data_IF_485017893633
#
_entry.id   IF_485017893633
#
_cell.length_a   1.000
_cell.length_b   1.000
_cell.length_c   1.000
_cell.angle_alpha   90.00
_cell.angle_beta   90.00
_cell.angle_gamma   90.00
#
_symmetry.space_group_name_H-M   'P 1'
#
loop_
_entity.id
_entity.type
_entity.pdbx_description
1 polymer ?
#
# COMPACT_ATOMS: atom_id res chain seq x y z
N UNK A 1 4.91 17.92 13.77
CA UNK A 1 5.59 18.38 15.21
C UNK A 1 5.29 17.16 16.32
N UNK A 2 4.92 16.04 16.15
CA UNK A 2 4.86 15.19 16.87
C UNK A 2 5.91 14.23 16.99
N UNK A 3 6.78 13.77 15.54
CA UNK A 3 7.95 13.11 15.76
C UNK A 3 9.02 13.00 16.19
N UNK A 4 9.54 14.37 17.33
CA UNK A 4 9.96 14.08 17.85
C UNK A 4 10.03 13.60 19.33
N UNK A 5 9.09 13.97 19.88
CA UNK A 5 7.99 12.97 21.07
C UNK A 5 7.79 11.35 20.51
N UNK A 6 7.27 11.14 19.84
CA UNK A 6 7.24 10.02 19.33
C UNK A 6 8.33 9.04 19.01
N UNK A 7 9.65 9.46 18.42
CA UNK A 7 11.08 8.84 18.56
C UNK A 7 11.62 9.06 20.32
N UNK A 8 11.40 10.30 21.13
CA UNK A 8 11.59 9.82 22.48
C UNK A 8 11.30 8.35 23.22
N UNK A 9 9.88 8.43 22.67
CA UNK A 9 9.14 7.54 23.48
C UNK A 9 9.40 6.00 23.01
N UNK A 10 9.84 6.02 21.88
CA UNK A 10 10.31 4.79 21.18
C UNK A 10 11.40 4.04 21.96
N UNK A 11 12.17 4.93 21.94
CA UNK A 11 13.51 5.22 22.89
C UNK A 11 13.44 4.80 24.17
N UNK A 12 12.55 5.28 24.76
CA UNK A 12 12.57 5.16 26.32
C UNK A 12 11.80 3.95 26.50
N UNK A 13 10.78 3.38 25.41
CA UNK A 13 10.20 1.84 25.64
C UNK A 13 11.17 1.10 25.49
N UNK A 14 12.07 1.10 24.23
CA UNK A 14 13.25 0.13 24.40
C UNK A 14 14.12 -0.13 25.41
N UNK A 15 14.37 1.48 26.05
CA UNK A 15 15.47 0.74 27.40
C UNK A 15 14.64 0.07 28.42
N UNK A 16 13.39 0.80 28.60
CA UNK A 16 12.40 0.01 29.64
C UNK A 16 12.11 -1.57 29.11
N UNK A 17 12.16 -2.35 27.95
CA UNK A 17 11.84 -3.33 27.78
C UNK A 17 10.01 -3.52 27.73
N UNK A 18 9.84 -2.74 27.94
CA UNK A 18 7.88 -2.81 27.52
C UNK A 18 7.51 -3.06 25.87
N UNK A 19 8.26 -2.51 24.44
CA UNK A 19 8.28 -2.87 23.78
C UNK A 19 6.89 -3.86 23.01
N UNK A 20 5.87 -3.31 22.77
CA UNK A 20 4.80 -4.20 22.03
C UNK A 20 5.58 -5.17 20.92
N UNK A 21 6.71 -4.83 20.58
CA UNK A 21 6.98 -5.78 19.19
C UNK A 21 8.70 -5.80 19.43
N UNK A 22 8.55 -7.38 19.36
CA UNK A 22 10.06 -8.36 20.12
C UNK A 22 11.34 -7.14 19.32
N UNK A 23 11.49 -6.07 18.06
CA UNK A 23 12.39 -5.59 17.76
C UNK A 23 12.07 -4.22 17.32
N UNK A 24 12.59 -3.09 16.67
CA UNK A 24 12.26 -2.08 16.23
C UNK A 24 12.12 -2.54 14.56
N UNK A 25 13.14 -3.54 14.27
CA UNK A 25 12.72 -4.08 12.90
C UNK A 25 11.14 -4.31 12.22
N UNK A 26 10.65 -4.73 13.33
CA UNK A 26 9.68 -4.71 13.32
C UNK A 26 8.39 -4.03 13.03
N UNK A 27 9.10 -2.71 14.18
CA UNK A 27 8.41 -1.73 13.81
C UNK A 27 8.13 -0.84 12.64
N UNK A 28 9.53 -0.69 12.67
CA UNK A 28 9.90 -0.41 10.97
C UNK A 28 9.42 -0.76 9.06
N UNK A 29 9.21 -2.50 9.48
CA UNK A 29 8.90 -2.82 8.71
C UNK A 29 7.65 -2.29 7.48
N UNK A 30 6.55 -2.04 8.47
CA UNK A 30 5.56 -1.51 7.48
C UNK A 30 6.33 0.12 6.57
N UNK A 31 7.21 0.58 6.73
CA UNK A 31 7.48 1.75 6.04
C UNK A 31 8.57 1.18 4.89
N UNK A 32 8.98 0.24 4.74
CA UNK A 32 9.92 -0.62 4.06
C UNK A 32 8.46 -0.33 1.99
N UNK A 33 7.80 -0.85 2.49
CA UNK A 33 6.87 -1.12 0.75
C UNK A 33 6.48 0.33 1.00
N UNK A 34 6.28 1.31 1.61
CA UNK A 34 6.04 2.79 1.16
C UNK A 34 7.91 3.33 0.54
N UNK A 35 9.12 3.38 1.03
CA UNK A 35 10.06 3.93 0.32
C UNK A 35 10.43 3.20 -0.40
N UNK A 36 10.27 1.47 -1.20
CA UNK A 36 10.33 0.84 -2.24
C UNK A 36 9.40 1.65 -3.01
N UNK A 37 8.19 1.67 -2.84
CA UNK A 37 6.80 2.45 -3.49
C UNK A 37 7.76 3.66 -4.39
N UNK A 38 7.91 4.45 -3.37
CA UNK A 38 8.57 5.92 -3.32
C UNK A 38 9.86 5.74 -4.57
N UNK A 39 10.33 4.88 -4.08
CA UNK A 39 12.41 4.71 -5.03
C UNK A 39 11.29 4.02 -6.43
N UNK A 40 10.51 3.38 -6.87
CA UNK A 40 10.04 2.47 -7.82
C UNK A 40 9.57 3.82 -8.78
N UNK A 41 8.86 4.76 -8.15
CA UNK A 41 7.90 5.60 -8.93
C UNK A 41 8.81 6.78 -9.23
N UNK A 42 9.91 6.98 -8.42
CA UNK A 42 10.99 7.99 -8.87
C UNK A 42 11.69 7.43 -9.77
N UNK A 43 12.30 6.24 -10.01
CA UNK A 43 13.17 5.68 -10.68
C UNK A 43 12.30 5.45 -12.28
N UNK A 44 10.83 5.20 -12.37
CA UNK A 44 10.41 5.47 -13.50
C UNK A 44 10.04 6.49 -13.90
N UNK A 45 9.51 7.72 -12.67
CA UNK A 45 9.66 9.10 -13.20
C UNK A 45 11.33 9.67 -14.27
N UNK A 46 12.24 9.18 -13.47
CA UNK A 46 13.56 10.11 -14.29
C UNK A 46 13.92 9.22 -15.20
N UNK A 47 13.85 7.97 -15.30
CA UNK A 47 14.25 7.16 -16.12
C UNK A 47 13.28 7.06 -17.53
N UNK A 48 11.81 7.16 -17.58
CA UNK A 48 10.96 7.24 -18.25
C UNK A 48 11.88 7.81 -20.08
N UNK A 49 11.60 6.56 -21.04
CA UNK A 49 12.36 6.96 -22.05
C UNK A 49 10.85 7.65 -23.23
N UNK A 50 9.53 7.61 -22.20
CA UNK A 50 8.53 8.46 -23.14
C UNK A 50 7.93 9.53 -22.70
N UNK A 51 8.51 9.73 -21.65
CA UNK A 51 8.36 11.13 -20.30
C UNK A 51 6.30 10.94 -20.45
N UNK A 52 6.29 9.92 -19.37
CA UNK A 52 5.30 9.43 -19.51
C UNK A 52 4.18 10.71 -18.49
N UNK A 53 5.20 11.68 -17.79
CA UNK A 53 4.86 12.68 -16.55
C UNK A 53 4.22 13.95 -17.62
N UNK A 54 4.71 14.09 -19.28
CA UNK A 54 4.32 15.03 -19.93
C UNK A 54 3.62 14.32 -20.84
N UNK A 55 3.31 12.80 -21.20
CA UNK A 55 2.32 12.83 -21.90
C UNK A 55 1.03 12.15 -21.11
N UNK A 56 1.10 11.69 -19.93
CA UNK A 56 -0.24 11.56 -19.44
C UNK A 56 0.02 11.48 -17.70
N UNK A 57 -0.06 12.37 -17.07
CA UNK A 57 0.93 12.64 -15.94
C UNK A 57 -0.91 12.10 -14.87
N UNK A 58 -1.88 11.99 -15.40
CA UNK A 58 -2.88 12.16 -14.71
C UNK A 58 -3.35 10.09 -14.14
N UNK A 59 -3.04 9.75 -15.43
CA UNK A 59 -2.83 7.47 -15.52
C UNK A 59 -1.58 7.51 -14.09
N UNK A 60 -0.79 8.40 -14.46
CA UNK A 60 0.87 7.79 -13.52
C UNK A 60 0.27 7.94 -11.84
N UNK A 61 0.11 9.30 -11.66
CA UNK A 61 -0.52 9.80 -10.16
C UNK A 61 -1.53 9.21 -9.62
N UNK A 62 -2.75 8.56 -10.58
CA UNK A 62 -3.93 7.84 -10.14
C UNK A 62 -3.46 6.36 -9.79
N UNK A 63 -2.40 6.21 -10.66
CA UNK A 63 -1.65 4.44 -10.26
C UNK A 63 -1.03 4.94 -8.87
N UNK A 64 -0.15 5.72 -8.77
CA UNK A 64 0.52 5.47 -7.38
C UNK A 64 -0.32 5.63 -6.46
N UNK A 65 -0.91 6.90 -6.49
CA UNK A 65 -1.83 6.93 -5.38
C UNK A 65 -2.59 5.67 -5.01
N UNK A 66 -3.47 4.77 -6.08
CA UNK A 66 -3.60 3.77 -5.66
C UNK A 66 -2.77 2.68 -5.39
N UNK A 67 -1.98 2.28 -5.43
CA UNK A 67 -1.01 1.25 -4.65
C UNK A 67 -0.20 1.66 -3.56
N UNK A 68 -0.20 3.39 -3.39
CA UNK A 68 -0.21 3.55 -1.71
C UNK A 68 -1.26 3.65 -0.67
N UNK A 69 -2.75 4.00 -1.46
CA UNK A 69 -4.15 3.75 -0.35
C UNK A 69 -3.55 2.40 -0.33
N UNK A 70 -3.45 1.11 -1.23
CA UNK A 70 -3.54 -0.13 -0.71
C UNK A 70 -2.36 -0.76 0.78
N UNK A 71 -1.29 -0.35 0.22
CA UNK A 71 -0.54 -0.27 1.42
C UNK A 71 -0.75 0.74 2.60
N UNK A 72 -1.12 1.85 2.56
CA UNK A 72 -1.62 2.35 3.74
C UNK A 72 -3.14 1.36 4.50
N UNK A 73 -3.84 1.41 3.60
CA UNK A 73 -5.04 0.33 4.42
C UNK A 73 -4.57 -0.65 4.92
N UNK A 74 -3.84 -1.73 4.50
CA UNK A 74 -3.03 -3.09 5.03
C UNK A 74 -2.42 -2.24 6.48
N UNK A 75 -1.60 -1.22 5.95
CA UNK A 75 -1.09 -0.93 7.56
C UNK A 75 -1.97 -0.88 8.76
N UNK A 76 -3.15 0.23 8.59
CA UNK A 76 -3.90 0.71 9.04
C UNK A 76 -4.69 -0.62 10.58
N UNK A 77 -5.22 -1.38 9.09
CA UNK A 77 -5.55 -2.51 9.23
C UNK A 77 -4.53 -3.57 10.36
N UNK A 78 -3.50 -3.58 10.30
CA UNK A 78 -2.59 -4.07 10.55
C UNK A 78 -2.59 -4.03 12.24
N UNK A 79 -2.36 -2.45 12.19
CA UNK A 79 -1.92 -1.27 13.98
C UNK A 79 -3.39 -2.03 14.69
N UNK A 80 -4.15 -1.88 13.76
CA UNK A 80 -5.87 -2.21 14.75
C UNK A 80 -6.04 -3.63 15.25
N UNK A 81 -5.82 -4.38 14.82
CA UNK A 81 -5.68 -5.57 14.35
C UNK A 81 -4.49 -6.46 15.86
N UNK A 82 -3.73 -5.84 15.83
CA UNK A 82 -2.02 -5.71 16.42
C UNK A 82 -1.61 -7.25 15.47
N UNK A 83 -2.09 -7.71 14.33
CA UNK A 83 -1.39 -8.27 13.80
C UNK A 83 -0.53 -7.47 12.72
N UNK A 84 0.57 -9.16 12.29
CA UNK A 84 1.80 -8.56 11.57
C UNK A 84 1.57 -8.04 10.47
N UNK A 85 1.68 -6.83 9.97
CA UNK A 85 1.56 -6.57 8.61
C UNK A 85 2.58 -7.47 7.67
N UNK A 86 1.83 -7.71 6.64
CA UNK A 86 2.79 -8.67 5.51
C UNK A 86 3.25 -7.01 4.91
N UNK A 87 4.37 -7.25 4.93
CA UNK A 87 5.38 -6.04 4.36
C UNK A 87 5.78 -6.36 2.87
N UNK A 88 5.44 -7.55 1.66
CA UNK A 88 5.35 -7.74 0.68
C UNK A 88 3.66 -8.09 0.00
N UNK A 89 3.83 -7.01 -0.41
CA UNK A 89 2.20 -6.78 -1.25
C UNK A 89 2.85 -7.75 -2.78
N UNK A 90 1.70 -8.54 -3.04
CA UNK A 90 1.63 -8.93 -3.97
C UNK A 90 1.75 -8.68 -5.56
N UNK A 91 1.31 -7.09 -5.21
CA UNK A 91 1.18 -5.78 -6.32
C UNK A 91 2.73 -5.26 -6.84
N UNK A 92 3.89 -5.94 -5.78
CA UNK A 92 5.31 -5.27 -6.34
C UNK A 92 5.35 -6.12 -7.57
N UNK A 93 5.00 -7.15 -7.67
CA UNK A 93 5.11 -8.50 -8.90
C UNK A 93 5.29 -7.51 -9.87
N UNK A 94 3.72 -7.54 -10.55
CA UNK A 94 3.45 -7.04 -11.42
C UNK A 94 3.83 -5.35 -11.62
N UNK A 95 4.50 -4.55 -10.59
CA UNK A 95 5.40 -3.55 -10.70
C UNK A 95 6.61 -3.62 -11.15
N UNK A 96 7.03 -4.61 -10.77
CA UNK A 96 8.28 -4.57 -11.46
C UNK A 96 8.85 -4.95 -12.99
N UNK A 97 7.87 -6.72 -12.95
CA UNK A 97 7.54 -6.71 -14.31
C UNK A 97 7.39 -5.48 -15.61
N UNK A 98 6.65 -4.95 -14.83
CA UNK A 98 6.13 -3.80 -16.04
C UNK A 98 7.30 -2.93 -16.32
N UNK A 99 8.60 -2.44 -14.82
CA UNK A 99 9.16 -1.57 -15.08
C UNK A 99 9.99 -2.73 -15.72
N UNK A 100 10.58 -3.59 -15.93
CA UNK A 100 11.52 -4.36 -16.63
C UNK A 100 11.19 -4.66 -18.20
N UNK A 101 9.77 -4.32 -18.20
CA UNK A 101 9.30 -4.44 -19.82
C UNK A 101 9.42 -3.05 -20.39
N UNK A 102 9.37 -2.26 -19.65
CA UNK A 102 9.31 -0.95 -20.25
C UNK A 102 11.21 -0.27 -20.56
N UNK A 103 11.74 -1.16 -19.55
CA UNK A 103 13.21 -0.79 -19.82
C UNK A 103 13.86 -1.41 -21.18
N UNK A 104 13.29 -3.02 -21.33
CA UNK A 104 13.57 -3.75 -22.46
C UNK A 104 13.10 -3.32 -23.86
N UNK A 105 11.99 -2.85 -23.70
CA UNK A 105 11.30 -2.72 -24.60
C UNK A 105 11.09 -0.80 -25.32
N UNK A 106 12.15 -0.18 -25.01
CA UNK A 106 12.20 1.45 -25.16
C UNK A 106 11.50 2.19 -26.32
N UNK A 107 11.62 1.03 -27.59
CA UNK A 107 11.27 1.56 -28.36
C UNK A 107 9.77 1.92 -28.46
N UNK A 108 8.61 2.34 -28.13
CA UNK A 108 7.69 2.15 -28.33
C UNK A 108 6.48 3.46 -27.55
N UNK A 109 6.52 4.42 -27.59
CA UNK A 109 5.94 5.46 -26.87
C UNK A 109 4.35 5.37 -26.35
N UNK A 110 3.51 4.66 -27.57
CA UNK A 110 2.28 4.37 -27.02
C UNK A 110 1.98 2.53 -25.67
N UNK A 111 3.19 1.92 -25.59
CA UNK A 111 3.02 0.93 -25.29
C UNK A 111 3.36 1.21 -23.60
N UNK A 112 4.36 1.93 -23.04
CA UNK A 112 4.18 2.35 -21.95
C UNK A 112 2.66 2.91 -21.65
N UNK A 113 2.06 3.72 -22.00
CA UNK A 113 0.45 4.19 -21.68
C UNK A 113 -0.29 3.29 -21.51
N UNK A 114 0.16 2.45 -22.56
CA UNK A 114 -1.23 1.44 -22.04
C UNK A 114 -1.04 0.36 -21.24
N UNK A 115 0.50 0.12 -21.06
CA UNK A 115 0.54 -0.55 -19.39
C UNK A 115 0.61 0.27 -18.02
N UNK A 116 0.89 1.59 -18.28
CA UNK A 116 -0.02 2.35 -17.01
C UNK A 116 -1.08 2.19 -16.76
N UNK A 117 -1.70 2.03 -17.81
CA UNK A 117 -3.54 1.71 -17.78
C UNK A 117 -3.69 0.20 -17.15
N UNK A 118 -3.17 -0.42 -17.63
CA UNK A 118 -3.62 -1.79 -17.32
C UNK A 118 -2.88 -1.83 -16.00
N UNK A 119 -1.68 -1.42 -15.45
CA UNK A 119 -1.44 -1.76 -14.18
C UNK A 119 -2.40 -0.86 -12.89
N UNK A 120 -2.83 0.57 -13.29
CA UNK A 120 -3.75 1.03 -12.36
C UNK A 120 -4.80 0.50 -12.58
N UNK A 121 -5.86 -0.51 -13.61
CA UNK A 121 -7.28 -0.70 -13.62
C UNK A 121 -6.65 -2.31 -12.46
N UNK A 122 -5.69 -2.95 -12.54
CA UNK A 122 -5.32 -3.97 -11.90
C UNK A 122 -4.77 -3.56 -10.32
N UNK A 123 -4.50 -2.20 -10.20
CA UNK A 123 -4.40 -1.57 -8.93
C UNK A 123 -5.36 -1.68 -8.18
N UNK A 124 -6.35 -0.83 -8.97
CA UNK A 124 -7.77 -0.66 -8.18
C UNK A 124 -8.63 -2.11 -8.12
N UNK A 125 -8.59 -3.19 -9.04
CA UNK A 125 -9.17 -3.99 -8.61
C UNK A 125 -8.46 -4.62 -7.49
N UNK A 126 -7.52 -4.93 -7.44
CA UNK A 126 -6.61 -5.61 -6.17
C UNK A 126 -7.27 -4.77 -4.95
N UNK A 127 -7.32 -3.13 -5.20
CA UNK A 127 -7.90 -2.29 -3.85
C UNK A 127 -8.94 -2.76 -3.28
N UNK A 128 -9.48 -3.09 -4.25
CA UNK A 128 -11.36 -3.16 -4.01
C UNK A 128 -11.57 -4.89 -2.96
N UNK A 129 -10.89 -5.71 -4.15
CA UNK A 129 -10.86 -7.01 -3.34
C UNK A 129 -9.99 -7.05 -2.04
N UNK A 130 -9.13 -6.33 -1.81
CA UNK A 130 -8.82 -6.30 -0.56
C UNK A 130 -9.81 -6.13 0.83
N UNK A 131 -9.96 -4.77 0.35
CA UNK A 131 -10.92 -3.76 1.01
C UNK A 131 -11.99 -4.67 1.56
N UNK A 132 -13.29 -5.48 0.53
CA UNK A 132 -14.09 -6.58 0.45
C UNK A 132 -13.55 -7.52 1.33
N UNK A 133 -12.23 -8.57 1.17
CA UNK A 133 -12.22 -9.17 1.88
C UNK A 133 -12.29 -9.27 3.42
N UNK A 134 -11.19 -8.02 3.75
CA UNK A 134 -11.16 -7.62 5.40
C UNK A 134 -12.35 -6.67 6.05
N UNK A 135 -13.40 -6.39 5.00
CA UNK A 135 -14.35 -5.74 5.43
C UNK A 135 -15.24 -6.93 6.12
N UNK A 136 -15.28 -7.93 5.03
CA UNK A 136 -15.76 -9.37 5.33
C UNK A 136 -15.28 -10.29 6.52
N UNK A 137 -14.04 -10.23 6.46
CA UNK A 137 -13.68 -10.67 7.63
C UNK A 137 -13.77 -10.03 8.92
N UNK A 138 -14.19 -9.21 9.20
CA UNK A 138 -14.08 -8.02 9.97
C UNK A 138 -15.55 -8.75 10.56
N UNK A 139 -16.22 -8.48 9.39
CA UNK A 139 -17.79 -8.73 9.70
C UNK A 139 -18.40 -10.10 10.44
N UNK A 140 -17.35 -11.34 10.41
CA UNK A 140 -17.28 -12.23 10.73
C UNK A 140 -16.82 -12.48 12.11
N UNK A 141 -15.84 -11.90 12.13
CA UNK A 141 -15.13 -11.94 13.27
C UNK A 141 -16.13 -11.12 14.46
N UNK A 142 -16.94 -10.17 14.28
CA UNK A 142 -17.61 -9.03 15.45
C UNK A 142 -19.04 -9.90 15.47
N UNK A 143 -19.43 -11.33 14.42
CA UNK A 143 -20.36 -11.42 13.87
C UNK A 143 -21.48 -10.34 13.96
N UNK A 144 -21.50 -9.31 13.28
CA UNK A 144 -22.03 -8.13 12.57
C UNK A 144 -22.32 -8.11 10.94
N UNK A 145 -23.46 -8.21 10.69
CA UNK A 145 -23.70 -7.97 9.13
C UNK A 145 -23.17 -6.82 8.87
N UNK A 146 -22.20 -6.21 7.98
CA UNK A 146 -22.45 -4.69 7.75
C UNK A 146 -23.05 -4.39 7.13
N UNK A 147 -24.08 -4.37 6.75
CA UNK A 147 -24.89 -3.62 6.43
C UNK A 147 -26.57 -3.73 6.94
N UNK A 148 -26.08 -4.31 8.15
CA UNK A 148 -27.68 -4.63 9.12
C UNK A 148 -28.35 -3.47 10.07
N UNK A 149 -28.96 -2.56 9.09
CA UNK A 149 -29.62 -1.76 10.39
C UNK A 149 -30.98 -2.39 11.34
N UNK A 150 -30.64 -3.59 11.66
CA UNK A 150 -31.71 -3.99 12.65
C UNK A 150 -30.95 -3.34 13.87
N UNK A 151 -32.17 -2.40 14.19
CA UNK A 151 -32.30 -1.66 16.03
C UNK A 151 -32.42 -2.71 16.77
N UNK A 152 -31.65 -3.52 17.36
CA UNK A 152 -32.07 -4.57 18.61
C UNK A 152 -33.63 -3.90 19.15
N UNK A 153 -34.59 -4.45 19.05
CA UNK A 153 -35.61 -4.30 19.83
C UNK A 153 -35.19 -5.09 21.45
N UNK A 154 -34.84 -4.61 22.20
CA UNK A 154 -34.78 -5.02 23.73
C UNK A 154 -36.21 -5.59 23.92
N UNK A 155 -36.64 -6.28 24.33
CA UNK A 155 -37.65 -7.14 25.08
C UNK A 155 -37.42 -7.17 26.60
#
# INVERSE_FOLDING_TARGET
MSLPVSLYNIHCAYKKGELKQKSLWEAMRPLMPIFLLFLSTSIWAVYSPTDIIHNDPRVFYWFVGTVFSNIACRLIVSQMSSTRCEAFNWLFYPIGLALIFIFSCSHQSKTEVFIAWALFILSVVAHIHYGVCVVQQMCRHFRIHCFSLKKSVKD
#
